data_IF_099245036850
#
_entry.id   IF_099245036850
#
_cell.length_a   1.000
_cell.length_b   1.000
_cell.length_c   1.000
_cell.angle_alpha   90.00
_cell.angle_beta   90.00
_cell.angle_gamma   90.00
#
_symmetry.space_group_name_H-M   'P 1'
#
loop_
_entity.id
_entity.type
_entity.pdbx_description
1 polymer ?
#
# COMPACT_ATOMS: atom_id res chain seq x y z
N UNK A 1 -16.94 4.13 12.98
CA UNK A 1 -16.20 4.48 11.48
C UNK A 1 -17.38 5.99 11.24
N UNK A 2 -15.95 6.72 11.10
CA UNK A 2 -16.07 8.22 10.77
C UNK A 2 -16.02 7.96 9.05
N UNK A 3 -16.82 7.68 8.18
CA UNK A 3 -16.28 7.48 6.69
C UNK A 3 -17.01 9.24 6.77
N UNK A 4 -16.00 9.51 5.27
CA UNK A 4 -17.39 10.68 4.15
C UNK A 4 -18.36 10.01 3.63
N UNK A 5 -19.20 11.19 3.62
CA UNK A 5 -20.19 10.93 2.98
C UNK A 5 -20.62 10.34 1.77
N UNK A 6 -19.45 10.63 0.72
CA UNK A 6 -19.74 9.96 -0.13
C UNK A 6 -18.66 8.37 -0.26
N UNK A 7 -18.38 7.51 0.94
CA UNK A 7 -18.01 6.55 0.83
C UNK A 7 -18.98 5.80 0.60
N UNK A 8 -18.24 4.49 -0.33
CA UNK A 8 -18.89 3.53 -0.90
C UNK A 8 -19.13 4.07 -2.57
N UNK A 9 -18.34 5.44 -3.21
CA UNK A 9 -18.44 5.92 -4.57
C UNK A 9 -17.39 5.77 -5.48
N UNK A 10 -16.16 5.48 -4.46
CA UNK A 10 -14.85 5.87 -5.28
C UNK A 10 -14.87 4.71 -6.13
N UNK A 11 -13.96 4.76 -7.60
CA UNK A 11 -14.22 3.99 -8.72
C UNK A 11 -11.95 3.06 -7.98
N UNK A 12 -11.41 3.72 -7.68
CA UNK A 12 -10.21 4.07 -6.84
C UNK A 12 -9.86 4.40 -5.64
N UNK A 13 -8.94 3.60 -4.94
CA UNK A 13 -8.19 4.00 -3.46
C UNK A 13 -7.32 4.03 -3.78
N UNK A 14 -5.85 4.84 -3.57
CA UNK A 14 -4.82 4.75 -4.05
C UNK A 14 -4.17 4.60 -2.25
N UNK A 15 -3.79 3.57 -1.69
CA UNK A 15 -2.55 3.96 -0.61
C UNK A 15 -1.29 3.28 -0.95
N UNK A 16 0.01 4.76 -0.92
CA UNK A 16 0.73 4.65 -1.39
C UNK A 16 1.68 5.19 -0.41
N UNK A 17 2.33 4.22 0.06
CA UNK A 17 3.22 4.61 1.65
C UNK A 17 2.09 5.19 2.69
N UNK A 18 1.44 4.12 3.01
CA UNK A 18 -0.13 4.36 3.90
C UNK A 18 -0.08 3.63 4.72
N UNK A 19 -0.14 1.65 4.41
CA UNK A 19 -0.27 0.97 5.88
C UNK A 19 0.74 0.53 6.16
N UNK A 20 1.70 0.74 5.82
CA UNK A 20 3.21 0.42 6.70
C UNK A 20 3.28 1.41 8.24
N UNK A 21 2.90 2.45 8.15
CA UNK A 21 2.59 3.49 8.95
C UNK A 21 1.32 3.70 10.11
N UNK A 22 0.32 2.35 9.54
CA UNK A 22 -0.45 2.58 10.09
C UNK A 22 -0.59 1.59 11.38
N UNK A 23 -0.89 1.76 13.04
CA UNK A 23 -0.43 1.13 13.95
C UNK A 23 -1.18 -0.47 13.82
N UNK A 24 -2.29 -0.28 13.89
CA UNK A 24 -3.35 -1.31 13.75
C UNK A 24 -4.34 -1.16 12.03
N UNK A 25 -3.16 -1.99 11.47
CA UNK A 25 -4.37 -1.98 10.01
C UNK A 25 -5.31 -2.74 9.63
N UNK A 26 -5.44 -3.81 10.81
CA UNK A 26 -7.09 -4.42 10.67
C UNK A 26 -8.28 -3.12 10.89
N UNK A 27 -8.11 -2.15 11.47
CA UNK A 27 -9.28 -1.51 12.22
C UNK A 27 -9.40 -0.61 10.80
N UNK A 28 -8.27 -0.46 10.25
CA UNK A 28 -7.86 0.64 8.83
C UNK A 28 -8.55 -0.13 7.97
N UNK A 29 -8.23 -1.20 7.59
CA UNK A 29 -8.31 -2.15 5.96
C UNK A 29 -10.45 -2.01 6.36
N UNK A 30 -11.25 -2.25 6.48
CA UNK A 30 -12.47 -2.60 6.26
C UNK A 30 -13.27 -1.02 6.41
N UNK A 31 -12.66 0.04 6.74
CA UNK A 31 -12.98 1.47 6.54
C UNK A 31 -12.25 1.58 5.03
N UNK A 32 -10.93 0.99 4.67
CA UNK A 32 -10.77 1.90 3.07
C UNK A 32 -10.88 1.05 2.92
N UNK A 33 -11.90 0.00 2.39
CA UNK A 33 -12.79 -1.13 1.49
C UNK A 33 -14.28 -0.57 1.52
N UNK A 34 -14.54 0.50 2.42
CA UNK A 34 -15.90 0.96 2.60
C UNK A 34 -15.68 2.30 1.85
N UNK A 35 -14.57 2.30 1.68
CA UNK A 35 -14.48 4.12 0.72
C UNK A 35 -14.95 3.46 -0.60
N UNK A 36 -14.36 2.27 -1.31
CA UNK A 36 -14.12 1.79 -2.88
C UNK A 36 -15.91 1.50 -3.15
N UNK A 37 -16.47 1.79 -4.06
CA UNK A 37 -17.57 1.15 -4.38
C UNK A 37 -17.63 -0.36 -4.79
N UNK A 38 -18.73 -1.37 -4.79
CA UNK A 38 -18.41 -2.37 -5.71
C UNK A 38 -17.52 -2.25 -6.98
N UNK A 39 -16.86 -3.35 -7.22
CA UNK A 39 -16.18 -3.36 -8.88
C UNK A 39 -15.46 -2.47 -8.74
N UNK A 40 -15.42 -1.25 -7.62
CA UNK A 40 -13.86 -0.67 -8.01
C UNK A 40 -12.45 -1.19 -7.56
N UNK A 41 -11.59 -0.01 -7.21
CA UNK A 41 -10.06 -0.77 -7.32
C UNK A 41 -9.59 -0.61 -5.37
N UNK A 42 -9.01 -1.01 -5.26
CA UNK A 42 -7.98 -0.46 -4.43
C UNK A 42 -6.37 -0.71 -5.05
N UNK A 43 -5.28 -0.01 -4.87
CA UNK A 43 -3.97 0.25 -5.62
C UNK A 43 -3.06 0.34 -3.94
N UNK A 44 -2.28 -0.24 -3.76
CA UNK A 44 -1.29 -0.50 -2.23
C UNK A 44 0.14 -0.19 -2.88
N UNK A 45 0.76 0.61 -2.33
CA UNK A 45 2.32 0.30 -2.53
C UNK A 45 3.15 0.91 -1.29
N UNK A 46 4.11 0.08 -0.75
CA UNK A 46 4.43 0.38 0.79
C UNK A 46 6.19 -0.37 0.44
N UNK A 47 7.09 0.30 0.79
CA UNK A 47 8.45 -0.70 1.68
C UNK A 47 8.30 -1.99 1.81
N UNK A 48 8.69 -3.14 1.29
CA UNK A 48 9.22 -4.08 1.59
C UNK A 48 10.86 -4.50 2.31
N UNK A 49 11.82 -4.15 1.23
CA UNK A 49 13.33 -4.26 1.88
C UNK A 49 13.75 -3.15 1.79
N UNK A 50 13.68 -2.57 2.52
CA UNK A 50 14.21 -0.71 2.60
C UNK A 50 14.19 -0.34 4.31
N UNK A 51 15.21 0.18 4.09
CA UNK A 51 15.56 0.78 6.24
C UNK A 51 14.43 0.91 6.79
N UNK A 52 14.14 0.79 8.20
CA UNK A 52 13.43 1.85 9.23
C UNK A 52 13.70 3.14 8.73
N UNK A 53 12.18 3.67 8.04
CA UNK A 53 11.84 4.90 7.94
C UNK A 53 10.80 5.71 8.87
N UNK A 54 10.62 6.28 9.79
CA UNK A 54 10.33 6.96 10.91
C UNK A 54 10.52 8.24 11.22
N UNK A 55 9.37 8.74 11.82
CA UNK A 55 9.68 10.26 12.41
C UNK A 55 9.25 10.65 13.36
N UNK A 56 9.21 11.67 14.26
CA UNK A 56 8.87 11.92 15.16
C UNK A 56 7.10 12.36 15.01
N UNK A 57 6.50 12.29 13.89
CA UNK A 57 4.84 12.24 13.94
C UNK A 57 4.71 11.11 13.55
N UNK A 58 5.34 10.34 12.98
CA UNK A 58 5.00 8.79 12.15
C UNK A 58 5.66 7.93 12.30
N UNK A 59 5.13 6.05 12.45
CA UNK A 59 6.33 4.89 13.27
C UNK A 59 5.85 4.16 11.69
N UNK A 60 7.23 3.08 11.23
CA UNK A 60 6.99 2.05 10.73
C UNK A 60 7.02 1.44 10.75
N UNK A 61 5.36 0.46 11.25
CA UNK A 61 4.92 -0.53 11.72
C UNK A 61 5.13 -1.96 11.02
N UNK A 62 4.50 -1.69 9.75
CA UNK A 62 4.75 -3.18 8.81
C UNK A 62 5.72 -3.40 7.25
N UNK A 63 6.03 -4.21 7.41
CA UNK A 63 6.47 -5.24 5.93
C UNK A 63 5.92 -6.14 6.08
N UNK A 64 4.62 -5.79 5.28
CA UNK A 64 3.31 -7.18 4.89
C UNK A 64 3.73 -7.73 3.77
N UNK A 65 3.80 -9.36 3.71
CA UNK A 65 4.13 -9.66 2.46
C UNK A 65 2.53 -10.15 1.39
N UNK A 66 2.14 -10.35 0.61
CA UNK A 66 1.05 -10.57 -0.43
C UNK A 66 -0.07 -11.38 0.33
N UNK A 67 0.46 -12.34 0.99
CA UNK A 67 -0.58 -12.78 2.08
C UNK A 67 -1.18 -12.56 3.07
N UNK A 68 -0.23 -11.35 4.04
CA UNK A 68 -1.11 -10.71 5.28
C UNK A 68 -1.84 -9.55 4.40
N UNK A 69 -1.76 -9.20 3.00
CA UNK A 69 -2.36 -8.01 2.44
C UNK A 69 -3.62 -8.61 2.07
N UNK A 70 -3.52 -9.90 1.60
CA UNK A 70 -5.09 -11.04 1.45
C UNK A 70 -5.75 -10.96 2.92
N UNK A 71 -4.93 -11.25 3.78
CA UNK A 71 -5.95 -11.46 4.75
C UNK A 71 -6.53 -9.88 5.57
N UNK A 72 -5.42 -8.63 5.48
CA UNK A 72 -5.63 -7.41 6.03
C UNK A 72 -7.13 -6.96 5.42
N UNK A 73 -7.38 -7.30 4.14
CA UNK A 73 -8.26 -6.89 2.98
C UNK A 73 -9.31 -8.21 2.75
N UNK A 74 -9.56 -8.94 3.51
CA UNK A 74 -10.81 -9.78 3.42
C UNK A 74 -12.02 -9.00 2.88
N UNK A 75 -12.33 -9.56 1.77
CA UNK A 75 -13.57 -9.62 0.59
C UNK A 75 -12.83 -8.29 -0.39
N UNK A 76 -11.75 -8.84 -0.49
CA UNK A 76 -11.38 -8.29 -2.03
C UNK A 76 -10.52 -9.27 -2.40
N UNK A 77 -10.56 -9.16 -3.44
CA UNK A 77 -9.92 -10.10 -4.86
C UNK A 77 -8.88 -8.91 -5.45
N UNK A 78 -7.29 -9.78 -4.68
CA UNK A 78 -6.37 -9.85 -5.76
C UNK A 78 -6.19 -9.52 -7.09
N UNK A 79 -6.01 -8.80 -7.83
CA UNK A 79 -5.82 -8.94 -8.86
C UNK A 79 -4.04 -9.28 -9.84
N UNK A 80 -3.46 -8.04 -9.04
CA UNK A 80 -1.63 -8.73 -9.46
C UNK A 80 -0.94 -7.92 -7.99
N UNK A 81 -0.15 -8.55 -7.83
CA UNK A 81 1.39 -7.83 -6.98
C UNK A 81 2.71 -7.75 -7.84
N UNK A 82 3.61 -7.00 -7.35
CA UNK A 82 4.77 -6.95 -8.06
C UNK A 82 5.55 -6.51 -7.12
N UNK A 83 6.77 -7.18 -6.82
CA UNK A 83 7.67 -6.67 -5.94
C UNK A 83 8.84 -5.90 -6.80
N UNK A 84 8.47 -4.82 -7.28
CA UNK A 84 9.39 -3.57 -7.89
C UNK A 84 9.98 -1.92 -7.18
N UNK A 85 10.56 -1.58 -7.51
CA UNK A 85 10.87 -0.23 -6.31
C UNK A 85 9.61 0.41 -6.81
N UNK A 86 9.03 0.49 -4.98
CA UNK A 86 7.95 1.36 -5.23
C UNK A 86 7.74 2.90 -5.40
N UNK A 87 6.97 3.98 -5.72
CA UNK A 87 7.12 5.19 -6.15
C UNK A 87 7.80 5.91 -5.27
N UNK A 88 8.86 5.80 -4.07
CA UNK A 88 10.01 6.53 -3.29
C UNK A 88 10.59 5.97 -4.36
N UNK A 89 11.12 6.21 -5.93
CA UNK A 89 11.77 6.77 -6.48
C UNK A 89 12.61 7.73 -6.53
N UNK A 90 12.73 8.84 -5.50
CA UNK A 90 12.39 10.20 -5.61
C UNK A 90 13.85 10.94 -4.47
N UNK A 91 14.13 9.80 -3.71
CA UNK A 91 14.73 9.85 -2.49
C UNK A 91 16.20 8.59 -2.33
N UNK A 92 17.33 8.50 -2.62
CA UNK A 92 17.94 9.33 -2.53
C UNK A 92 19.68 9.68 -2.84
N UNK A 93 19.94 8.89 -4.18
CA UNK A 93 20.94 8.88 -5.10
C UNK A 93 20.97 8.39 -6.70
N UNK A 94 20.94 9.59 -7.27
CA UNK A 94 20.62 9.28 -8.94
C UNK A 94 21.76 9.17 -10.01
N UNK A 95 22.73 8.90 -9.13
CA UNK A 95 23.94 8.64 -10.19
C UNK A 95 24.20 7.02 -10.82
N UNK A 96 23.31 5.87 -10.02
CA UNK A 96 23.17 4.48 -9.72
C UNK A 96 22.13 3.94 -10.36
N UNK A 97 21.38 4.42 -9.78
CA UNK A 97 19.64 3.72 -9.54
C UNK A 97 19.12 3.74 -11.16
N UNK A 98 19.36 4.79 -11.75
CA UNK A 98 18.64 4.56 -13.09
C UNK A 98 19.47 3.40 -14.03
N UNK A 99 20.90 2.99 -13.72
CA UNK A 99 21.53 2.22 -14.75
C UNK A 99 21.88 0.45 -14.00
N UNK A 100 20.91 0.21 -12.95
CA UNK A 100 20.74 -0.83 -12.53
C UNK A 100 19.72 -1.36 -12.07
N UNK A 101 18.60 -2.34 -12.85
CA UNK A 101 16.97 -2.98 -12.30
C UNK A 101 17.17 -3.37 -11.19
N UNK A 102 18.30 -3.67 -10.30
CA UNK A 102 18.68 -4.87 -9.30
C UNK A 102 19.36 -3.66 -8.25
N UNK A 103 19.45 -2.25 -8.27
CA UNK A 103 19.66 -1.77 -6.87
C UNK A 103 17.90 -1.71 -6.38
N UNK A 104 18.35 -1.70 -5.05
CA UNK A 104 17.69 -2.55 -4.11
C UNK A 104 17.06 -1.04 -2.99
N UNK A 105 16.24 -0.45 -3.77
CA UNK A 105 14.84 -0.14 -2.95
C UNK A 105 13.52 -1.12 -3.51
N UNK A 106 13.40 -2.39 -2.50
CA UNK A 106 12.23 -3.43 -3.17
C UNK A 106 11.31 -2.89 -2.46
N UNK A 107 10.14 -2.15 -3.23
CA UNK A 107 8.76 -2.15 -2.71
C UNK A 107 8.20 -3.29 -2.97
N UNK A 108 6.87 -3.35 -2.31
CA UNK A 108 5.97 -3.87 -3.03
C UNK A 108 4.74 -2.98 -3.28
N UNK A 109 3.72 -3.89 -4.39
CA UNK A 109 2.69 -2.96 -4.86
C UNK A 109 1.24 -4.32 -4.88
N UNK A 110 0.10 -3.88 -4.73
CA UNK A 110 -0.75 -4.71 -5.12
C UNK A 110 -2.11 -4.08 -5.39
N UNK A 111 -2.52 -4.96 -6.02
CA UNK A 111 -4.02 -4.16 -6.96
C UNK A 111 -5.01 -4.97 -6.80
N UNK A 112 -6.23 -4.68 -5.89
CA UNK A 112 -6.89 -5.48 -5.35
C UNK A 112 -8.40 -4.94 -5.75
N UNK A 113 -9.38 -5.70 -6.42
CA UNK A 113 -10.66 -4.97 -6.91
C UNK A 113 -11.67 -5.54 -5.73
N UNK A 114 -12.49 -4.67 -4.92
CA UNK A 114 -14.03 -5.21 -4.45
C UNK A 114 -15.27 -5.84 -5.29
N UNK A 115 -15.31 -7.26 -4.96
CA UNK A 115 -16.27 -7.71 -5.01
C UNK A 115 -17.74 -7.50 -4.75
#
# INVERSE_FOLDING_TARGET
MNLPADAGTYDLVIANSVIEHIDRPWVAAPNITGLIRPGGHLFIAMPWFYPVHEGPYFGDHWRATPSGMRFLFEGMKEIRHDFSPSSILAVWDRKKYWNETNSTSAGFCMLMRRE
#
